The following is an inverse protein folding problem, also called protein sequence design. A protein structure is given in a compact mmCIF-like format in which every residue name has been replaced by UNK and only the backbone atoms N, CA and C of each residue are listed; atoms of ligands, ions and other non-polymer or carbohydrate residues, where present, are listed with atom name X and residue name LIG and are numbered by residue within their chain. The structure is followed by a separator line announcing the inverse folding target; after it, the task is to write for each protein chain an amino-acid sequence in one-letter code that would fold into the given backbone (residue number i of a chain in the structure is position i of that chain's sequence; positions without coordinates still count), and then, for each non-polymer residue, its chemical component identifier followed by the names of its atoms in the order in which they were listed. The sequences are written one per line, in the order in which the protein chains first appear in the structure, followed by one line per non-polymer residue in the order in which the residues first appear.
data_IF_615690270956
#
_entry.id   IF_615690270956
#
_cell.length_a   1.000
_cell.length_b   1.000
_cell.length_c   1.000
_cell.angle_alpha   90.00
_cell.angle_beta   90.00
_cell.angle_gamma   90.00
#
_symmetry.space_group_name_H-M   'P 1'
#
loop_
_entity.id
_entity.type
_entity.pdbx_description
1 polymer ?
#
# COMPACT_ATOMS: atom_id res chain seq x y z
N UNK A 1 92.08 -21.51 -40.51
CA UNK A 1 91.04 -20.84 -41.35
C UNK A 1 89.93 -20.23 -40.54
N UNK A 2 89.97 -19.15 -40.25
CA UNK A 2 88.03 -18.57 -39.37
C UNK A 2 88.65 -17.19 -38.78
N UNK A 3 88.11 -15.79 -40.05
CA UNK A 3 87.97 -14.74 -39.53
C UNK A 3 87.26 -14.28 -40.93
N UNK A 4 86.19 -14.90 -41.36
CA UNK A 4 85.03 -14.46 -42.35
C UNK A 4 83.79 -14.16 -41.64
N UNK A 5 83.43 -14.24 -40.58
CA UNK A 5 81.97 -14.49 -39.92
C UNK A 5 81.64 -13.30 -39.61
N UNK A 6 82.29 -12.54 -39.07
CA UNK A 6 82.34 -10.58 -38.27
C UNK A 6 81.56 -10.43 -39.87
N UNK A 7 79.98 -10.37 -39.80
CA UNK A 7 78.77 -9.26 -40.13
C UNK A 7 77.61 -9.53 -39.98
N UNK A 8 77.37 -10.73 -39.90
CA UNK A 8 76.07 -11.21 -39.86
C UNK A 8 74.78 -10.82 -38.66
N UNK A 9 75.35 -10.69 -37.86
CA UNK A 9 75.10 -11.17 -36.25
C UNK A 9 74.54 -9.40 -35.86
N UNK A 10 74.77 -8.45 -36.62
CA UNK A 10 74.93 -7.02 -35.63
C UNK A 10 73.68 -6.34 -36.51
N UNK A 11 72.95 -7.24 -37.41
CA UNK A 11 71.80 -6.71 -38.24
C UNK A 11 70.20 -7.02 -37.06
N UNK A 12 70.38 -8.29 -36.80
CA UNK A 12 68.76 -8.66 -36.34
C UNK A 12 68.65 -7.96 -34.88
N UNK A 13 69.21 -7.65 -34.26
CA UNK A 13 69.02 -7.42 -33.60
C UNK A 13 68.21 -5.74 -32.66
N UNK A 14 68.65 -5.16 -34.07
CA UNK A 14 68.20 -3.58 -33.81
C UNK A 14 66.43 -3.23 -34.25
N UNK A 15 65.52 -4.18 -34.75
CA UNK A 15 64.66 -4.12 -35.08
C UNK A 15 63.40 -4.30 -33.72
N UNK A 16 63.95 -5.17 -32.91
CA UNK A 16 63.09 -6.23 -31.83
C UNK A 16 63.45 -4.86 -30.85
N UNK A 17 63.83 -3.15 -30.74
CA UNK A 17 63.73 -2.24 -30.39
C UNK A 17 62.65 -1.00 -30.32
N UNK A 18 61.86 -1.18 -31.68
CA UNK A 18 61.05 -0.42 -32.24
C UNK A 18 59.54 -0.32 -31.95
N UNK A 19 59.15 -1.26 -31.41
CA UNK A 19 57.97 -1.61 -31.25
C UNK A 19 57.34 -1.22 -29.74
N UNK A 20 58.75 -1.46 -28.55
CA UNK A 20 58.12 -0.91 -27.58
C UNK A 20 58.36 0.51 -27.39
N UNK A 21 58.39 1.44 -28.60
CA UNK A 21 58.10 2.84 -28.46
C UNK A 21 56.38 3.04 -28.93
N UNK A 22 56.43 2.38 -29.95
CA UNK A 22 55.00 2.76 -30.08
C UNK A 22 53.53 2.66 -29.23
N UNK A 23 54.13 1.51 -28.40
CA UNK A 23 53.24 1.53 -27.17
C UNK A 23 52.97 2.28 -26.24
N UNK A 24 54.16 3.60 -26.02
CA UNK A 24 54.11 4.79 -25.33
C UNK A 24 53.29 5.75 -26.14
N UNK A 25 52.52 5.54 -27.10
CA UNK A 25 51.97 6.74 -27.88
C UNK A 25 50.76 6.71 -27.61
N UNK A 26 50.16 5.77 -26.97
CA UNK A 26 48.40 6.03 -26.51
C UNK A 26 48.41 6.40 -25.20
N UNK A 27 49.07 7.90 -24.68
CA UNK A 27 49.29 8.94 -23.97
C UNK A 27 48.52 9.95 -24.04
N UNK A 28 48.59 9.62 -25.36
CA UNK A 28 47.94 11.07 -26.74
C UNK A 28 46.80 11.67 -26.89
N UNK A 29 45.79 11.18 -26.90
CA UNK A 29 44.35 11.78 -27.00
C UNK A 29 43.98 11.81 -25.13
N UNK A 30 44.38 11.78 -24.41
CA UNK A 30 43.60 12.70 -22.77
C UNK A 30 44.87 13.95 -22.63
N UNK A 31 45.10 14.79 -23.78
CA UNK A 31 45.15 16.20 -22.96
C UNK A 31 44.32 16.68 -22.22
N UNK A 32 44.60 16.19 -20.75
CA UNK A 32 44.29 17.12 -19.73
C UNK A 32 44.77 18.64 -19.95
N UNK A 33 44.31 19.63 -20.62
CA UNK A 33 44.45 20.77 -20.97
C UNK A 33 44.14 21.27 -19.23
N UNK A 34 45.67 21.73 -19.06
CA UNK A 34 45.76 22.50 -17.37
C UNK A 34 44.55 23.60 -17.41
N UNK A 35 43.26 23.70 -17.21
CA UNK A 35 41.99 24.70 -16.96
C UNK A 35 41.34 24.32 -15.81
N UNK A 36 41.83 25.57 -14.95
CA UNK A 36 41.11 25.45 -13.43
C UNK A 36 40.40 25.95 -13.72
N UNK A 37 38.51 25.32 -13.35
CA UNK A 37 37.40 24.90 -13.82
C UNK A 37 37.03 27.06 -13.02
N UNK A 38 36.97 27.75 -14.23
CA UNK A 38 36.78 28.98 -13.50
C UNK A 38 35.03 29.43 -13.58
N UNK A 39 34.85 29.37 -12.22
CA UNK A 39 33.22 29.81 -12.46
C UNK A 39 32.88 31.15 -13.44
N UNK A 40 32.25 31.70 -14.50
CA UNK A 40 31.98 32.48 -15.64
C UNK A 40 30.90 33.66 -14.54
N UNK A 41 31.97 34.56 -13.68
CA UNK A 41 31.00 35.54 -12.84
C UNK A 41 30.44 36.16 -13.08
N UNK A 42 29.32 36.59 -14.63
CA UNK A 42 28.64 36.63 -15.48
C UNK A 42 27.23 35.83 -14.92
N UNK A 43 27.48 34.10 -15.19
CA UNK A 43 26.42 33.33 -15.18
C UNK A 43 26.24 33.05 -13.96
N UNK A 44 26.91 33.15 -13.10
CA UNK A 44 27.02 32.45 -11.41
C UNK A 44 25.89 32.65 -10.65
N UNK A 45 24.98 34.08 -11.03
CA UNK A 45 23.79 34.52 -10.46
C UNK A 45 23.05 33.61 -10.80
N UNK A 46 22.87 33.95 -12.54
CA UNK A 46 21.65 33.48 -13.16
C UNK A 46 21.57 32.06 -12.67
N UNK A 47 22.85 31.12 -12.86
CA UNK A 47 22.57 29.24 -12.06
C UNK A 47 21.98 29.47 -10.47
N UNK A 48 22.39 30.29 -9.62
CA UNK A 48 21.92 30.09 -8.46
C UNK A 48 20.45 30.29 -8.53
N UNK A 49 19.83 31.13 -9.48
CA UNK A 49 18.53 31.64 -9.65
C UNK A 49 17.65 30.02 -10.56
N UNK A 50 18.43 29.69 -11.15
CA UNK A 50 18.05 28.18 -11.85
C UNK A 50 17.81 27.28 -10.73
N UNK A 51 18.86 27.39 -9.74
CA UNK A 51 19.17 25.85 -8.83
C UNK A 51 17.96 26.37 -7.88
N UNK A 52 17.70 27.38 -7.10
CA UNK A 52 17.07 28.18 -6.13
C UNK A 52 15.36 27.79 -6.66
N UNK A 53 14.95 28.53 -8.29
CA UNK A 53 13.71 27.99 -8.97
C UNK A 53 13.46 26.72 -8.72
N UNK A 54 14.66 25.51 -9.66
CA UNK A 54 13.90 24.10 -9.54
C UNK A 54 14.12 23.18 -8.66
N UNK A 55 14.50 23.68 -7.28
CA UNK A 55 14.12 23.31 -5.67
C UNK A 55 13.04 23.64 -5.36
N UNK A 56 12.88 24.91 -5.44
CA UNK A 56 11.15 25.42 -4.90
C UNK A 56 10.03 24.94 -5.29
N UNK A 57 10.57 24.48 -7.08
CA UNK A 57 9.40 23.81 -7.99
C UNK A 57 9.22 21.92 -7.37
N UNK A 58 10.49 21.41 -6.88
CA UNK A 58 10.98 20.40 -6.60
C UNK A 58 10.29 19.94 -5.39
N UNK A 59 10.71 20.85 -4.28
CA UNK A 59 9.81 20.99 -3.30
C UNK A 59 8.13 21.15 -3.47
N UNK A 60 7.82 21.84 -3.67
CA UNK A 60 6.04 22.40 -4.18
C UNK A 60 5.60 20.96 -5.52
N UNK A 61 6.32 20.45 -6.15
CA UNK A 61 5.97 18.96 -6.70
C UNK A 61 5.71 18.09 -5.74
N UNK A 62 6.95 17.55 -5.12
CA UNK A 62 6.77 16.74 -4.35
C UNK A 62 5.72 16.85 -3.33
N UNK A 63 5.63 17.78 -2.65
CA UNK A 63 4.37 18.14 -1.62
C UNK A 63 3.22 17.79 -1.94
N UNK A 64 2.89 18.24 -3.53
CA UNK A 64 1.62 17.95 -3.84
C UNK A 64 1.59 16.93 -3.69
N UNK A 65 2.44 15.67 -4.62
CA UNK A 65 2.30 13.95 -4.95
C UNK A 65 2.00 13.50 -4.06
N UNK A 66 3.03 13.86 -2.71
CA UNK A 66 3.10 13.32 -1.25
C UNK A 66 1.38 13.52 -0.42
N UNK A 67 1.18 14.58 -1.03
CA UNK A 67 -0.62 14.76 -0.74
C UNK A 67 -1.43 13.81 -1.05
N UNK A 68 -1.46 14.01 -2.87
CA UNK A 68 -2.04 13.57 -3.12
C UNK A 68 -1.90 11.76 -2.75
N UNK A 69 -0.82 11.40 -2.94
CA UNK A 69 -0.94 9.92 -2.16
C UNK A 69 -1.54 9.61 -0.85
N UNK A 70 -1.06 10.52 0.01
CA UNK A 70 -1.75 10.24 1.53
C UNK A 70 -3.44 10.18 1.05
N UNK A 71 -4.39 11.51 0.18
CA UNK A 71 -5.35 11.23 -0.10
C UNK A 71 -5.68 9.81 -0.96
N UNK A 72 -5.47 9.24 -1.73
CA UNK A 72 -5.50 8.13 -2.25
C UNK A 72 -5.53 6.82 -0.95
N UNK A 73 -4.76 6.65 -0.31
CA UNK A 73 -4.40 5.75 0.62
C UNK A 73 -5.48 5.69 1.77
N UNK A 74 -6.05 7.22 2.14
CA UNK A 74 -7.07 7.10 3.12
C UNK A 74 -8.19 6.66 2.39
N UNK A 75 -8.53 7.24 1.50
CA UNK A 75 -10.09 6.51 0.07
C UNK A 75 -9.82 5.32 -0.31
N UNK A 76 -8.48 4.31 -0.12
CA UNK A 76 -8.40 3.37 -0.61
C UNK A 76 -8.66 2.76 0.85
N UNK A 77 -8.31 2.81 1.78
CA UNK A 77 -8.66 2.36 3.61
C UNK A 77 -9.96 2.57 3.91
N UNK A 78 -10.60 3.61 3.45
CA UNK A 78 -12.41 3.57 3.38
C UNK A 78 -12.45 2.41 2.78
N UNK A 79 -12.43 2.23 1.15
CA UNK A 79 -13.37 1.29 0.55
C UNK A 79 -13.26 0.29 0.94
N UNK A 80 -11.65 -0.35 1.60
CA UNK A 80 -11.24 -1.57 1.62
C UNK A 80 -12.16 -1.89 3.00
N UNK A 81 -12.26 -1.23 3.95
CA UNK A 81 -13.46 -1.20 5.40
C UNK A 81 -14.90 -1.75 4.58
N UNK A 82 -15.12 -0.67 3.80
CA UNK A 82 -16.73 -1.05 3.61
C UNK A 82 -16.78 -2.23 2.73
N UNK A 83 -15.78 -2.03 1.75
CA UNK A 83 -16.04 -3.69 0.96
C UNK A 83 -16.53 -5.02 2.49
N UNK A 84 -15.48 -4.34 2.90
CA UNK A 84 -15.31 -5.99 4.50
C UNK A 84 -16.57 -5.75 4.98
N UNK A 85 -16.92 -4.89 5.40
CA UNK A 85 -18.57 -4.72 6.29
C UNK A 85 -19.15 -5.22 5.08
N UNK A 86 -19.49 -4.55 3.74
CA UNK A 86 -20.46 -5.19 2.67
C UNK A 86 -20.53 -6.64 2.65
N UNK A 87 -19.64 -7.15 2.21
CA UNK A 87 -19.12 -8.60 2.21
C UNK A 87 -19.52 -9.22 3.33
N UNK A 88 -18.80 -9.55 4.22
CA UNK A 88 -19.08 -9.81 5.88
C UNK A 88 -20.37 -9.54 6.73
N UNK A 89 -20.68 -8.20 6.87
CA UNK A 89 -22.21 -8.59 7.14
C UNK A 89 -23.52 -8.82 6.26
N UNK A 90 -23.55 -8.79 4.85
CA UNK A 90 -24.58 -10.36 4.12
C UNK A 90 -24.28 -12.02 4.76
N UNK A 91 -23.18 -12.05 4.69
CA UNK A 91 -22.48 -13.50 5.41
C UNK A 91 -23.60 -13.50 6.51
N UNK A 92 -23.33 -12.64 7.40
CA UNK A 92 -23.94 -12.88 9.20
C UNK A 92 -25.24 -12.86 9.01
N UNK A 93 -25.74 -11.86 7.92
CA UNK A 93 -27.14 -11.94 8.26
C UNK A 93 -28.14 -13.16 7.13
N UNK A 94 -27.20 -13.81 6.53
CA UNK A 94 -27.81 -15.18 5.88
C UNK A 94 -27.86 -15.72 6.59
N UNK A 95 -26.71 -16.31 7.68
CA UNK A 95 -26.88 -17.13 8.75
C UNK A 95 -27.77 -17.23 9.79
N UNK A 96 -27.80 -15.67 10.01
CA UNK A 96 -29.02 -14.91 11.12
C UNK A 96 -30.31 -15.64 10.82
N UNK A 97 -30.52 -15.22 9.52
CA UNK A 97 -31.71 -16.06 8.61
C UNK A 97 -32.32 -17.18 8.50
N UNK A 98 -31.05 -17.88 8.77
CA UNK A 98 -31.27 -19.79 8.49
C UNK A 98 -31.36 -19.84 10.15
N UNK A 99 -31.17 -19.27 11.11
CA UNK A 99 -31.61 -19.55 12.47
C UNK A 99 -33.08 -18.99 12.94
N UNK A 100 -33.05 -17.49 12.28
CA UNK A 100 -34.72 -16.94 12.51
C UNK A 100 -35.55 -18.36 11.89
N UNK A 101 -34.94 -18.79 10.66
CA UNK A 101 -36.10 -20.04 9.58
C UNK A 101 -36.13 -21.24 10.61
N UNK A 102 -35.37 -21.85 11.45
CA UNK A 102 -34.96 -22.69 12.33
C UNK A 102 -36.08 -22.83 13.20
N UNK A 103 -35.92 -21.09 14.12
CA UNK A 103 -36.77 -20.78 15.01
C UNK A 103 -38.05 -21.04 14.72
N UNK A 104 -39.00 -20.63 13.73
CA UNK A 104 -40.15 -20.55 13.52
C UNK A 104 -40.47 -21.70 12.61
N UNK A 105 -39.72 -22.68 12.83
CA UNK A 105 -40.43 -24.14 11.60
C UNK A 105 -40.96 -25.02 12.87
N UNK A 106 -41.53 -24.13 14.08
CA UNK A 106 -42.57 -24.93 14.57
C UNK A 106 -41.82 -25.79 15.96
N UNK A 107 -40.41 -26.37 15.74
CA UNK A 107 -40.05 -27.07 16.61
C UNK A 107 -39.05 -26.98 17.55
N UNK A 108 -38.54 -25.94 17.43
CA UNK A 108 -37.57 -25.06 18.57
C UNK A 108 -36.32 -25.72 18.45
N UNK A 109 -35.45 -26.72 17.78
CA UNK A 109 -34.10 -26.94 17.32
C UNK A 109 -33.28 -26.20 16.87
N UNK A 110 -32.56 -25.25 17.29
CA UNK A 110 -31.98 -24.22 16.39
C UNK A 110 -30.73 -24.82 16.86
N UNK A 111 -30.21 -25.28 17.38
CA UNK A 111 -28.68 -26.07 18.11
C UNK A 111 -28.18 -26.35 16.71
N UNK A 112 -28.40 -26.81 15.56
CA UNK A 112 -27.59 -26.98 14.29
C UNK A 112 -27.04 -25.40 13.79
N UNK A 113 -28.36 -24.31 13.77
CA UNK A 113 -27.73 -23.08 13.82
C UNK A 113 -27.66 -22.18 14.62
N UNK A 114 -27.57 -22.28 15.72
CA UNK A 114 -27.16 -21.31 16.89
C UNK A 114 -25.60 -20.79 16.47
N UNK A 115 -25.23 -21.89 16.32
CA UNK A 115 -23.15 -22.09 16.48
C UNK A 115 -22.75 -21.45 14.91
N UNK A 116 -23.23 -21.58 13.76
CA UNK A 116 -23.31 -20.88 12.96
C UNK A 116 -23.73 -19.07 12.81
N UNK A 117 -24.81 -18.84 13.01
CA UNK A 117 -25.26 -17.59 13.03
C UNK A 117 -24.20 -16.85 14.26
N UNK A 118 -23.69 -17.63 15.56
CA UNK A 118 -23.48 -16.47 16.81
C UNK A 118 -21.65 -16.58 16.02
N UNK A 119 -21.14 -17.50 15.26
CA UNK A 119 -19.45 -17.63 14.49
C UNK A 119 -19.70 -16.44 13.11
N UNK A 120 -20.79 -16.10 12.85
CA UNK A 120 -21.04 -15.05 11.71
C UNK A 120 -20.73 -13.97 11.89
N UNK A 121 -21.55 -13.66 13.12
CA UNK A 121 -21.77 -12.41 13.51
C UNK A 121 -20.45 -12.09 14.14
N UNK A 122 -19.83 -12.60 14.90
CA UNK A 122 -18.27 -12.35 15.96
C UNK A 122 -17.52 -12.38 14.30
N UNK A 123 -17.42 -12.94 13.66
CA UNK A 123 -16.59 -13.35 12.34
C UNK A 123 -16.81 -11.48 11.71
N UNK A 124 -17.69 -11.31 11.51
CA UNK A 124 -18.03 -9.91 10.82
C UNK A 124 -17.49 -8.82 11.47
N UNK A 125 -17.71 -8.60 13.07
CA UNK A 125 -17.59 -7.73 13.80
C UNK A 125 -16.03 -7.77 14.24
N UNK A 126 -15.21 -8.89 13.95
CA UNK A 126 -13.99 -9.22 14.11
C UNK A 126 -12.86 -8.78 13.03
N UNK A 127 -13.43 -8.42 12.18
CA UNK A 127 -13.42 -8.25 10.38
C UNK A 127 -13.37 -7.07 10.51
N UNK A 128 -14.42 -6.04 10.84
CA UNK A 128 -14.83 -4.96 10.57
C UNK A 128 -14.06 -4.42 11.56
N UNK A 129 -14.17 -4.69 12.68
CA UNK A 129 -13.24 -3.78 13.72
C UNK A 129 -11.63 -4.09 13.20
N UNK A 130 -10.92 -4.88 13.08
CA UNK A 130 -9.95 -5.33 12.58
C UNK A 130 -9.52 -4.31 11.10
N UNK A 131 -10.44 -3.25 10.63
CA UNK A 131 -9.91 -3.44 9.43
C UNK A 131 -10.30 -1.81 9.65
N UNK A 132 -10.75 -1.06 10.79
CA UNK A 132 -10.81 0.36 10.81
C UNK A 132 -9.90 0.81 11.38
N UNK A 133 -9.38 2.34 10.36
CA UNK A 133 -7.98 2.70 10.77
C UNK A 133 -7.97 4.19 11.17
N UNK A 134 -7.35 5.07 11.88
CA UNK A 134 -7.39 6.38 11.89
C UNK A 134 -7.34 7.42 10.38
N UNK A 135 -7.16 6.96 9.44
CA UNK A 135 -7.61 7.80 8.19
C UNK A 135 -8.66 7.62 7.92
N UNK A 136 -9.88 6.90 8.67
CA UNK A 136 -11.32 6.59 8.79
C UNK A 136 -11.86 8.26 8.86
N UNK A 137 -12.34 8.28 8.52
CA UNK A 137 -13.65 10.08 8.91
C UNK A 137 -14.52 9.63 10.26
N UNK A 138 -14.80 10.10 11.22
CA UNK A 138 -15.13 9.89 12.85
C UNK A 138 -16.62 9.68 12.49
N UNK A 139 -17.37 9.86 11.79
CA UNK A 139 -19.07 9.17 11.81
C UNK A 139 -18.96 7.88 11.41
N UNK A 140 -18.01 8.00 9.93
CA UNK A 140 -18.06 6.15 9.45
C UNK A 140 -17.39 5.25 10.57
N UNK A 141 -16.37 5.81 10.93
CA UNK A 141 -15.60 4.54 11.64
C UNK A 141 -16.47 4.73 13.23
N UNK A 142 -17.13 5.94 13.36
CA UNK A 142 -18.59 5.18 14.68
C UNK A 142 -19.76 3.74 13.90
N UNK A 143 -19.72 4.47 12.76
CA UNK A 143 -21.20 3.65 12.48
C UNK A 143 -20.73 2.35 11.71
N UNK A 144 -19.57 2.07 11.86
CA UNK A 144 -18.59 0.58 11.66
C UNK A 144 -18.98 -0.06 13.03
N UNK A 145 -18.13 0.89 14.19
CA UNK A 145 -18.27 0.37 15.77
C UNK A 145 -19.83 0.22 16.06
N UNK A 146 -20.90 1.22 15.65
CA UNK A 146 -21.82 0.56 16.44
C UNK A 146 -22.42 -0.71 15.27
N UNK A 147 -22.03 -1.16 13.58
CA UNK A 147 -22.02 -2.56 13.59
C UNK A 147 -21.50 -3.53 14.07
N UNK A 148 -20.43 -3.08 14.96
CA UNK A 148 -19.38 -3.99 15.61
C UNK A 148 -20.31 -4.67 17.13
N UNK A 149 -20.84 -3.49 17.56
CA UNK A 149 -21.66 -3.76 18.86
C UNK A 149 -22.61 -4.05 18.63
N UNK A 150 -23.72 -3.90 17.53
CA UNK A 150 -24.88 -4.64 17.14
C UNK A 150 -25.08 -5.97 16.95
N UNK A 151 -23.97 -6.62 15.76
CA UNK A 151 -23.64 -7.89 15.79
C UNK A 151 -23.03 -8.71 16.84
N UNK A 152 -22.33 -8.48 17.88
CA UNK A 152 -22.25 -9.41 19.27
C UNK A 152 -22.84 -9.47 19.72
N UNK A 153 -23.80 -7.93 20.16
CA UNK A 153 -25.11 -8.26 21.08
C UNK A 153 -26.04 -8.96 20.02
N UNK A 154 -26.60 -9.24 18.93
CA UNK A 154 -26.84 -10.30 18.35
C UNK A 154 -26.26 -11.56 18.82
N UNK A 155 -25.30 -11.89 18.79
CA UNK A 155 -24.56 -13.21 18.84
C UNK A 155 -24.97 -13.17 20.06
N UNK A 156 -25.17 -12.73 21.47
CA UNK A 156 -25.20 -12.84 23.40
C UNK A 156 -26.77 -12.74 22.71
N UNK A 157 -27.29 -12.70 21.67
CA UNK A 157 -28.94 -12.53 21.83
C UNK A 157 -29.43 -14.09 21.76
N UNK A 158 -28.38 -14.71 20.67
CA UNK A 158 -29.03 -15.60 20.18
C UNK A 158 -28.43 -17.10 21.32
N UNK A 159 -27.35 -17.09 21.84
CA UNK A 159 -26.40 -17.33 22.72
C UNK A 159 -27.31 -17.82 23.87
N UNK A 160 -28.30 -16.09 24.44
CA UNK A 160 -28.84 -16.48 25.91
C UNK A 160 -30.19 -17.10 25.07
N UNK A 161 -30.42 -17.47 23.85
CA UNK A 161 -31.82 -17.94 24.04
C UNK A 161 -33.11 -16.75 23.91
N UNK A 162 -32.58 -15.57 23.94
CA UNK A 162 -33.59 -14.52 23.97
C UNK A 162 -35.20 -14.76 23.73
N UNK A 163 -35.93 -13.74 24.19
CA UNK A 163 -37.35 -14.30 24.37
C UNK A 163 -37.22 -13.69 22.99
N UNK A 164 -38.61 -13.81 22.15
CA UNK A 164 -38.48 -13.22 20.64
C UNK A 164 -38.75 -11.66 20.29
N UNK A 165 -39.61 -11.12 21.51
CA UNK A 165 -39.61 -9.53 21.34
C UNK A 165 -38.23 -8.91 21.71
N UNK A 166 -37.12 -9.88 22.78
CA UNK A 166 -36.21 -9.10 23.08
C UNK A 166 -34.99 -9.15 21.34
N UNK A 167 -35.57 -10.75 20.92
CA UNK A 167 -34.85 -11.03 19.93
C UNK A 167 -35.02 -10.06 18.66
N UNK A 168 -36.28 -9.48 18.19
CA UNK A 168 -36.38 -8.97 17.19
C UNK A 168 -36.06 -7.58 17.26
N UNK A 169 -36.31 -6.88 18.22
CA UNK A 169 -35.89 -5.84 18.72
C UNK A 169 -34.12 -5.70 18.68
N UNK A 170 -33.03 -6.79 19.23
CA UNK A 170 -31.84 -7.40 18.38
C UNK A 170 -31.21 -6.88 17.29
N UNK A 171 -32.56 -7.73 16.34
CA UNK A 171 -32.63 -8.13 14.97
C UNK A 171 -32.75 -6.61 13.96
N UNK A 172 -33.10 -5.76 15.10
CA UNK A 172 -34.29 -4.63 14.55
C UNK A 172 -32.99 -3.42 14.01
N UNK A 173 -32.37 -3.09 15.63
CA UNK A 173 -31.29 -2.69 16.01
C UNK A 173 -30.40 -2.87 14.84
N UNK A 174 -29.80 -4.26 14.44
CA UNK A 174 -28.16 -4.61 13.95
C UNK A 174 -28.73 -4.61 12.33
N UNK A 175 -30.16 -4.53 11.67
CA UNK A 175 -30.33 -3.96 10.32
C UNK A 175 -29.98 -2.45 10.22
N UNK A 176 -30.64 -1.67 11.31
CA UNK A 176 -30.43 -0.27 11.25
C UNK A 176 -28.94 0.04 11.26
N UNK A 177 -28.10 -0.52 11.78
CA UNK A 177 -26.52 0.01 12.38
C UNK A 177 -26.28 -0.67 10.56
N UNK A 178 -26.58 -1.76 10.35
CA UNK A 178 -25.78 -2.08 8.64
C UNK A 178 -26.29 -1.49 7.74
N UNK A 179 -27.83 -0.44 8.04
CA UNK A 179 -27.96 0.48 6.75
C UNK A 179 -27.41 1.76 6.97
N UNK A 180 -26.93 2.23 8.07
CA UNK A 180 -26.48 3.33 7.98
C UNK A 180 -25.10 3.12 8.03
N UNK A 181 -24.27 2.48 8.62
CA UNK A 181 -22.62 1.84 8.20
C UNK A 181 -23.05 1.99 6.39
N UNK A 182 -23.37 1.01 5.57
CA UNK A 182 -24.14 1.01 4.16
C UNK A 182 -23.51 2.13 3.78
N UNK A 183 -24.90 3.42 4.17
CA UNK A 183 -25.14 4.49 3.61
C UNK A 183 -23.91 5.25 4.03
N UNK A 184 -23.05 5.53 4.38
CA UNK A 184 -22.21 6.47 4.69
C UNK A 184 -21.00 5.51 3.26
N UNK A 185 -20.96 4.20 3.80
CA UNK A 185 -20.20 3.87 2.86
C UNK A 185 -20.39 4.00 1.32
N UNK A 186 -21.15 4.32 0.49
CA UNK A 186 -21.87 4.62 -0.57
C UNK A 186 -21.42 5.77 -0.89
N UNK A 187 -21.25 6.98 0.11
CA UNK A 187 -20.91 8.26 0.01
C UNK A 187 -19.74 8.29 -0.07
N UNK A 188 -18.65 7.27 -0.03
CA UNK A 188 -17.09 7.26 -0.25
C UNK A 188 -16.94 7.08 -1.73
N UNK A 189 -17.65 6.53 -2.88
CA UNK A 189 -17.54 6.46 -3.82
C UNK A 189 -18.20 7.22 -4.81
#
# INVERSE_FOLDING_TARGET
MLITTASRLRIGGLLAGSAAAIAMGVVGCTTVSDGTARVNAGDAPAYRTSVSVSLSESAASSSARESERQASETTKAMHDTCETLSTTSADAIDAVNTYVGAFNQGGGNTAATEGPAVDALNQSADAVQGSITDAIPADLRQALTDWVDGARATAKAITAQAPADEFNKTIGDLNDTRSNALSLCDATY
#
